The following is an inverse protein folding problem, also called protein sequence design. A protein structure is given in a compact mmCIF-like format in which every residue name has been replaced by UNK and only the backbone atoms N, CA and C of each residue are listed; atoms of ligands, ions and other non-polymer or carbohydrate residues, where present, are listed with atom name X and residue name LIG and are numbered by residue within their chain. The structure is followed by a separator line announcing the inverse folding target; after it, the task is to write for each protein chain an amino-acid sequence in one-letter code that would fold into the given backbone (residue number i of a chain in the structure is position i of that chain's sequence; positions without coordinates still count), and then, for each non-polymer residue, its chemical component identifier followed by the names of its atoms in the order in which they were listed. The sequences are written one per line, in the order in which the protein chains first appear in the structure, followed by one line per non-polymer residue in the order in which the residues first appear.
data_IF_404577021609
#
_entry.id   IF_404577021609
#
_cell.length_a   1.000
_cell.length_b   1.000
_cell.length_c   1.000
_cell.angle_alpha   90.00
_cell.angle_beta   90.00
_cell.angle_gamma   90.00
#
_symmetry.space_group_name_H-M   'P 1'
#
loop_
_entity.id
_entity.type
_entity.pdbx_description
1 polymer ?
#
# COMPACT_ATOMS: atom_id res chain seq x y z
N UNK A 1 -3.52 15.27 6.13
CA UNK A 1 -1.80 15.02 5.64
C UNK A 1 -1.86 13.52 6.65
N UNK A 2 -1.34 12.21 5.90
CA UNK A 2 -1.12 10.98 6.84
C UNK A 2 -0.23 11.08 8.45
N UNK A 3 0.66 12.62 8.31
CA UNK A 3 1.54 12.62 9.24
C UNK A 3 2.56 11.33 8.90
N UNK A 4 2.99 11.29 7.40
CA UNK A 4 3.92 10.34 7.05
C UNK A 4 4.90 11.08 6.59
N UNK A 5 6.18 10.98 6.39
CA UNK A 5 7.20 12.04 6.07
C UNK A 5 7.04 11.94 4.25
N UNK A 6 7.28 12.92 3.63
CA UNK A 6 7.10 12.66 2.34
C UNK A 6 8.45 11.67 2.02
N UNK A 7 9.48 11.57 2.03
CA UNK A 7 10.75 10.73 2.06
C UNK A 7 10.43 8.97 2.17
N UNK A 8 9.55 8.83 3.30
CA UNK A 8 8.76 7.71 4.09
C UNK A 8 8.08 7.43 2.83
N UNK A 9 6.90 8.40 2.78
CA UNK A 9 6.32 8.03 1.53
C UNK A 9 6.73 7.68 0.39
N UNK A 10 7.65 8.22 -0.22
CA UNK A 10 8.02 8.05 -1.25
C UNK A 10 8.85 6.78 -1.39
N UNK A 11 9.10 5.62 -0.17
CA UNK A 11 9.77 4.62 -0.15
C UNK A 11 8.95 3.75 -0.15
N UNK A 12 7.84 4.07 -0.01
CA UNK A 12 6.68 3.16 0.42
C UNK A 12 5.81 2.61 -1.34
N UNK A 13 5.86 3.72 -1.75
CA UNK A 13 5.41 4.03 -3.33
C UNK A 13 6.45 3.43 -4.00
N UNK A 14 7.78 3.59 -4.04
CA UNK A 14 9.02 2.39 -5.08
C UNK A 14 9.04 0.89 -4.56
N UNK A 15 8.35 0.69 -3.18
CA UNK A 15 8.39 -0.70 -2.67
C UNK A 15 9.42 -1.04 -2.03
N UNK A 16 10.10 0.15 -1.54
CA UNK A 16 11.25 -0.26 -1.13
C UNK A 16 11.53 -0.37 0.57
N UNK A 17 10.26 -0.07 1.21
CA UNK A 17 10.02 -0.03 2.46
C UNK A 17 8.19 -0.67 2.44
N UNK A 18 8.14 -1.67 3.64
CA UNK A 18 6.68 -2.43 3.71
C UNK A 18 6.26 -1.54 4.71
N UNK A 19 4.97 -0.92 4.35
CA UNK A 19 4.21 -0.45 5.17
C UNK A 19 3.59 -1.36 6.62
N UNK A 20 4.26 -0.93 7.81
CA UNK A 20 2.80 -1.15 9.04
C UNK A 20 1.09 -1.26 8.69
N UNK A 21 0.50 -2.17 9.30
CA UNK A 21 -0.52 -2.24 9.62
C UNK A 21 -1.42 -0.71 10.11
N UNK A 22 -0.78 0.15 10.91
CA UNK A 22 -1.42 1.35 11.59
C UNK A 22 -1.02 2.56 10.29
N UNK A 23 0.24 1.92 9.53
CA UNK A 23 0.48 3.12 8.33
C UNK A 23 -0.49 3.11 7.38
N UNK A 24 -0.88 1.56 7.12
CA UNK A 24 -1.88 1.09 6.25
C UNK A 24 -3.33 2.26 6.38
N UNK A 25 -3.59 2.13 7.40
CA UNK A 25 -4.82 2.61 7.94
C UNK A 25 -4.75 4.36 7.96
N UNK A 26 -3.50 4.72 8.33
CA UNK A 26 -3.47 6.64 8.25
C UNK A 26 -3.41 6.73 6.66
N UNK A 27 -2.99 6.25 6.05
CA UNK A 27 -3.39 6.18 4.33
C UNK A 27 -3.91 6.18 3.78
N UNK A 28 -5.18 5.08 4.52
CA UNK A 28 -6.55 4.66 3.94
C UNK A 28 -7.17 6.02 4.24
N UNK A 29 -7.35 6.75 5.34
CA UNK A 29 -7.89 7.78 6.06
C UNK A 29 -7.32 9.07 5.30
N UNK A 30 -5.99 9.21 4.99
CA UNK A 30 -5.95 10.33 4.32
C UNK A 30 -6.52 10.65 2.57
N UNK A 31 -6.55 9.57 2.27
CA UNK A 31 -7.11 8.95 0.50
C UNK A 31 -8.28 9.27 0.90
N UNK A 32 -9.13 9.38 2.01
CA UNK A 32 -10.66 9.09 2.10
C UNK A 32 -11.49 7.74 1.70
N UNK A 33 -10.91 6.55 1.92
CA UNK A 33 -10.98 4.82 1.65
C UNK A 33 -11.35 4.06 2.35
N UNK A 34 -11.53 2.95 2.59
CA UNK A 34 -11.33 1.98 3.56
C UNK A 34 -10.19 1.39 2.85
N UNK A 35 -9.32 1.05 4.06
CA UNK A 35 -8.23 0.17 4.13
C UNK A 35 -8.38 -0.77 3.73
N UNK A 36 -9.57 -1.70 3.18
CA UNK A 36 -9.47 -2.95 2.57
C UNK A 36 -9.79 -2.52 1.12
N UNK A 37 -10.04 -1.44 0.69
CA UNK A 37 -9.75 -0.96 -0.75
C UNK A 37 -8.21 -1.34 -0.89
N UNK A 38 -7.37 -0.82 -0.20
CA UNK A 38 -6.03 -0.87 -0.72
C UNK A 38 -5.23 -2.55 -0.66
N UNK A 39 -5.83 -3.38 0.40
CA UNK A 39 -5.41 -5.00 0.62
C UNK A 39 -6.22 -5.38 -0.89
N UNK A 40 -6.85 -5.08 -1.36
CA UNK A 40 -7.87 -5.83 -2.44
C UNK A 40 -6.77 -5.18 -3.42
N UNK A 41 -6.89 -3.94 -3.90
CA UNK A 41 -6.03 -3.50 -5.04
C UNK A 41 -4.44 -4.18 -5.08
N UNK A 42 -3.87 -4.85 -3.82
CA UNK A 42 -2.66 -4.88 -3.58
C UNK A 42 -2.73 -6.59 -3.99
N UNK A 43 -3.82 -7.17 -3.81
CA UNK A 43 -4.04 -8.98 -3.68
C UNK A 43 -4.05 -8.87 -5.63
N UNK A 44 -5.14 -8.02 -6.07
CA UNK A 44 -4.77 -8.09 -7.91
C UNK A 44 -3.72 -7.97 -8.25
N UNK A 45 -3.15 -6.81 -8.00
CA UNK A 45 -1.48 -6.50 -8.67
C UNK A 45 -0.79 -7.95 -8.12
N UNK A 46 -0.85 -8.37 -7.09
CA UNK A 46 0.12 -9.16 -6.76
C UNK A 46 0.04 -10.81 -7.53
N UNK A 47 -1.44 -10.59 -7.69
CA UNK A 47 -1.94 -12.40 -8.73
C UNK A 47 -1.62 -11.74 -9.97
N UNK A 48 -1.23 -10.73 -10.72
CA UNK A 48 -1.06 -10.10 -12.45
C UNK A 48 0.73 -10.08 -12.16
N UNK A 49 1.73 -10.12 -10.99
CA UNK A 49 2.79 -10.59 -11.00
C UNK A 49 3.17 -11.59 -10.63
N UNK A 50 1.97 -12.78 -10.53
CA UNK A 50 2.67 -13.77 -9.80
C UNK A 50 3.31 -14.31 -11.23
N UNK A 51 4.40 -15.36 -11.57
CA UNK A 51 4.57 -15.86 -12.75
C UNK A 51 3.11 -17.25 -13.39
N UNK A 52 3.17 -16.95 -14.55
CA UNK A 52 2.10 -18.34 -15.05
C UNK A 52 2.71 -19.59 -14.34
N UNK A 53 2.09 -20.60 -13.61
CA UNK A 53 2.66 -21.67 -13.17
C UNK A 53 2.47 -22.63 -14.71
N UNK A 54 3.38 -22.24 -15.10
CA UNK A 54 3.55 -23.52 -16.31
C UNK A 54 4.68 -24.77 -16.34
#
# INVERSE_FOLDING_TARGET
MAGIERSHMGKIERGEHVPTLPLILKIARALKCSSAHLMTLTEVKLAESAPSAD
#
